data_IF_328772505009
#
_entry.id   IF_328772505009
#
_cell.length_a   1.000
_cell.length_b   1.000
_cell.length_c   1.000
_cell.angle_alpha   90.00
_cell.angle_beta   90.00
_cell.angle_gamma   90.00
#
_symmetry.space_group_name_H-M   'P 1'
#
loop_
_entity.id
_entity.type
_entity.pdbx_description
1 polymer ?
#
# COMPACT_ATOMS: atom_id res chain seq x y z
N UNK A 1 53.21 -46.75 -46.99
CA UNK A 1 54.29 -46.97 -47.75
C UNK A 1 55.78 -45.86 -47.64
N UNK A 2 56.48 -45.88 -47.70
CA UNK A 2 57.94 -45.83 -47.27
C UNK A 2 58.32 -44.48 -46.07
N UNK A 3 59.63 -44.84 -45.36
CA UNK A 3 60.31 -45.81 -45.50
C UNK A 3 61.62 -44.81 -44.54
N UNK A 4 62.04 -45.47 -43.29
CA UNK A 4 63.28 -45.65 -42.58
C UNK A 4 64.16 -44.60 -42.72
N UNK A 5 65.08 -44.49 -41.33
CA UNK A 5 66.34 -44.28 -41.66
C UNK A 5 67.12 -44.24 -40.06
N UNK A 6 67.46 -45.59 -39.89
CA UNK A 6 68.93 -46.05 -39.99
C UNK A 6 69.43 -45.34 -38.66
N UNK A 7 69.66 -46.57 -37.32
CA UNK A 7 71.04 -47.49 -37.46
C UNK A 7 72.25 -46.69 -36.89
N UNK A 8 73.03 -46.66 -36.00
CA UNK A 8 74.15 -47.47 -35.39
C UNK A 8 74.68 -47.20 -34.50
N UNK A 9 74.86 -48.36 -33.59
CA UNK A 9 75.87 -48.19 -32.10
C UNK A 9 77.07 -48.77 -32.32
N UNK A 10 78.13 -48.44 -31.33
CA UNK A 10 78.78 -50.17 -31.22
C UNK A 10 78.89 -50.25 -29.60
N UNK A 11 78.61 -51.70 -29.77
CA UNK A 11 79.26 -52.14 -28.02
C UNK A 11 80.85 -51.93 -28.11
N UNK A 12 80.91 -52.30 -26.25
CA UNK A 12 82.55 -52.51 -26.54
C UNK A 12 82.14 -53.72 -25.21
N UNK A 13 82.10 -54.93 -25.19
CA UNK A 13 82.77 -56.10 -24.55
C UNK A 13 82.79 -55.67 -22.40
N UNK A 14 81.96 -57.25 -22.15
CA UNK A 14 82.04 -57.48 -20.84
C UNK A 14 82.88 -58.21 -19.57
N UNK A 15 83.15 -57.84 -18.81
CA UNK A 15 83.85 -58.78 -17.52
C UNK A 15 82.96 -59.07 -16.26
N UNK A 16 82.93 -60.20 -16.40
CA UNK A 16 82.36 -60.99 -14.78
C UNK A 16 82.89 -60.21 -13.65
N UNK A 17 81.78 -60.29 -12.66
CA UNK A 17 81.50 -61.62 -11.82
C UNK A 17 80.65 -61.54 -10.43
N UNK A 18 80.42 -62.82 -10.47
CA UNK A 18 78.98 -63.27 -9.65
C UNK A 18 78.75 -62.93 -8.03
N UNK A 19 77.21 -62.89 -7.78
CA UNK A 19 76.58 -63.83 -7.06
C UNK A 19 76.45 -63.07 -5.55
N UNK A 20 74.90 -62.29 -5.08
CA UNK A 20 74.58 -62.90 -3.90
C UNK A 20 73.11 -63.34 -3.34
N UNK A 21 72.06 -63.99 -2.62
CA UNK A 21 71.35 -64.03 -2.90
C UNK A 21 70.02 -63.49 -2.15
N UNK A 22 68.71 -64.39 -2.38
CA UNK A 22 67.71 -63.56 -2.29
C UNK A 22 67.53 -62.73 -0.75
N UNK A 23 67.12 -61.41 -0.62
CA UNK A 23 66.68 -60.83 0.46
C UNK A 23 64.93 -60.44 0.56
N UNK A 24 64.14 -61.07 1.73
CA UNK A 24 62.45 -61.20 2.33
C UNK A 24 62.16 -59.90 1.94
N UNK A 25 60.95 -60.01 1.33
CA UNK A 25 59.65 -59.17 1.25
C UNK A 25 59.43 -58.29 2.58
N UNK A 26 59.69 -56.77 2.48
CA UNK A 26 59.43 -56.21 3.68
C UNK A 26 58.00 -56.03 4.26
N UNK A 27 57.41 -56.66 5.14
CA UNK A 27 55.82 -56.38 5.48
C UNK A 27 55.70 -54.76 6.02
N UNK A 28 54.18 -54.34 5.04
CA UNK A 28 54.19 -52.78 5.74
C UNK A 28 53.86 -52.64 6.80
N UNK A 29 54.02 -51.35 7.60
CA UNK A 29 53.55 -51.02 9.14
C UNK A 29 52.35 -50.47 8.39
N UNK A 30 51.10 -50.28 9.66
CA UNK A 30 50.18 -49.59 9.11
C UNK A 30 50.00 -47.56 9.43
N UNK A 31 49.83 -47.42 8.26
CA UNK A 31 49.44 -45.94 8.17
C UNK A 31 49.02 -45.41 9.50
N UNK A 32 49.20 -44.41 10.09
CA UNK A 32 48.81 -43.55 11.35
C UNK A 32 47.31 -43.16 10.70
N UNK A 33 45.99 -43.13 11.51
CA UNK A 33 45.27 -42.18 10.56
C UNK A 33 45.57 -41.01 10.97
N UNK A 34 45.70 -39.88 10.04
CA UNK A 34 45.81 -38.99 10.49
C UNK A 34 44.68 -38.02 10.96
N UNK A 35 44.65 -37.91 12.06
CA UNK A 35 43.10 -37.57 12.81
C UNK A 35 42.55 -36.63 12.30
N UNK A 36 41.30 -36.41 12.05
CA UNK A 36 40.51 -35.01 11.23
C UNK A 36 40.55 -33.82 12.20
N UNK A 37 40.79 -32.81 11.56
CA UNK A 37 41.04 -31.25 11.78
C UNK A 37 39.44 -31.81 13.14
N UNK A 38 39.51 -31.18 14.29
CA UNK A 38 37.91 -30.81 15.01
C UNK A 38 37.15 -30.10 14.28
N UNK A 39 36.27 -30.53 14.21
CA UNK A 39 35.32 -29.82 13.06
C UNK A 39 34.94 -28.47 13.60
N UNK A 40 35.52 -27.44 12.89
CA UNK A 40 35.35 -26.10 13.03
C UNK A 40 34.04 -25.60 13.48
N UNK A 41 33.81 -25.28 15.16
CA UNK A 41 32.69 -24.40 15.30
C UNK A 41 32.21 -23.52 14.31
N UNK A 42 31.28 -23.48 13.35
CA UNK A 42 30.44 -22.24 12.75
C UNK A 42 29.85 -21.57 14.06
N UNK A 43 30.68 -20.40 14.02
CA UNK A 43 29.77 -19.07 15.02
C UNK A 43 28.39 -19.03 14.41
N UNK A 44 27.22 -19.16 15.74
CA UNK A 44 25.84 -19.30 15.21
C UNK A 44 25.36 -18.53 14.20
N UNK A 45 24.72 -18.63 13.23
CA UNK A 45 24.37 -17.67 12.35
C UNK A 45 23.45 -16.67 12.90
N UNK A 46 24.41 -15.18 12.77
CA UNK A 46 24.22 -14.16 13.52
C UNK A 46 23.07 -13.32 12.27
N UNK A 47 22.07 -13.27 12.35
CA UNK A 47 20.83 -12.84 11.86
C UNK A 47 20.12 -11.50 12.52
N UNK A 48 20.77 -10.50 11.85
CA UNK A 48 20.67 -9.00 12.26
C UNK A 48 18.54 -8.73 12.45
N UNK A 49 18.55 -7.77 13.34
CA UNK A 49 17.35 -7.18 13.57
C UNK A 49 16.05 -8.82 13.67
N UNK A 50 16.34 -10.21 13.76
CA UNK A 50 16.14 -11.08 13.92
C UNK A 50 15.02 -11.38 15.55
N UNK A 51 15.72 -10.22 16.29
CA UNK A 51 14.80 -10.42 17.22
C UNK A 51 13.78 -9.26 17.44
N UNK A 52 14.01 -8.34 17.00
CA UNK A 52 13.07 -7.39 16.42
C UNK A 52 11.65 -7.80 15.74
N UNK A 53 12.10 -8.69 14.77
CA UNK A 53 10.72 -9.18 13.97
C UNK A 53 10.15 -10.08 14.51
N UNK A 54 10.48 -10.89 15.99
CA UNK A 54 9.92 -11.70 16.51
C UNK A 54 8.91 -10.86 17.17
N UNK A 55 8.91 -9.94 17.60
CA UNK A 55 7.90 -9.04 18.46
C UNK A 55 7.06 -8.40 17.40
N UNK A 56 7.52 -8.54 16.13
CA UNK A 56 6.80 -7.73 14.92
C UNK A 56 4.96 -8.81 14.66
N UNK A 57 4.52 -7.76 14.93
CA UNK A 57 2.69 -8.36 14.16
C UNK A 57 3.13 -9.52 13.31
N UNK A 58 3.97 -9.33 12.25
CA UNK A 58 4.01 -10.54 11.43
C UNK A 58 4.49 -11.34 11.63
N UNK A 59 4.99 -11.73 12.72
CA UNK A 59 5.52 -12.79 13.22
C UNK A 59 4.82 -13.54 14.48
N UNK A 60 3.61 -12.84 14.69
CA UNK A 60 2.65 -12.97 15.91
C UNK A 60 1.61 -14.24 15.50
N UNK A 61 2.54 -15.30 15.88
CA UNK A 61 1.36 -16.43 15.65
C UNK A 61 0.11 -16.42 16.64
N UNK A 62 -0.06 -15.99 17.34
CA UNK A 62 -1.16 -15.63 18.46
C UNK A 62 -2.34 -15.24 18.01
N UNK A 63 -2.15 -14.35 16.60
CA UNK A 63 -2.92 -13.01 15.74
C UNK A 63 -3.74 -13.62 15.52
N UNK A 64 -5.03 -12.96 15.47
CA UNK A 64 -6.30 -13.78 14.61
C UNK A 64 -5.66 -13.82 12.61
N UNK A 65 -5.33 -13.10 12.52
CA UNK A 65 -4.60 -12.93 11.21
C UNK A 65 -3.81 -14.39 10.95
N UNK A 66 -3.01 -15.07 12.01
CA UNK A 66 -2.51 -16.22 11.33
C UNK A 66 -2.98 -17.11 12.10
N UNK A 67 -4.42 -17.01 13.29
CA UNK A 67 -4.68 -18.33 13.36
C UNK A 67 -6.53 -18.66 13.44
N UNK A 68 -7.14 -17.49 12.26
CA UNK A 68 -8.51 -17.97 11.96
C UNK A 68 -8.94 -19.29 11.45
N UNK A 69 -8.21 -19.88 10.89
CA UNK A 69 -8.58 -21.09 9.98
C UNK A 69 -7.79 -22.70 10.87
N UNK A 70 -7.40 -22.42 12.33
CA UNK A 70 -7.35 -23.53 13.22
C UNK A 70 -8.15 -24.26 13.54
N UNK A 71 -9.54 -23.90 13.58
CA UNK A 71 -10.86 -24.80 13.81
C UNK A 71 -11.51 -25.71 12.21
N UNK A 72 -11.04 -25.01 11.07
CA UNK A 72 -11.50 -25.21 9.73
C UNK A 72 -11.18 -26.58 9.65
N UNK A 73 -12.55 -27.53 8.99
CA UNK A 73 -12.07 -28.42 8.13
C UNK A 73 -12.64 -28.64 6.81
N UNK A 74 -10.71 -29.05 6.30
CA UNK A 74 -9.56 -29.01 6.45
C UNK A 74 -8.63 -28.16 7.10
N UNK A 75 -8.18 -27.85 7.04
CA UNK A 75 -7.39 -26.92 8.60
C UNK A 75 -6.17 -26.70 7.81
N UNK A 76 -6.60 -25.49 6.54
CA UNK A 76 -5.79 -24.76 5.92
C UNK A 76 -5.99 -23.57 5.24
N UNK A 77 -4.95 -22.63 5.15
CA UNK A 77 -5.17 -21.28 4.63
C UNK A 77 -5.49 -21.23 3.04
N UNK A 78 -6.36 -21.15 2.78
CA UNK A 78 -6.81 -21.16 1.49
C UNK A 78 -6.07 -20.45 0.61
N UNK A 79 -5.97 -20.98 -0.58
CA UNK A 79 -5.22 -20.00 -1.93
C UNK A 79 -5.39 -18.66 -1.71
N UNK A 80 -6.65 -18.04 -1.88
CA UNK A 80 -7.47 -16.88 -1.50
C UNK A 80 -6.71 -15.44 -0.66
N UNK A 81 -6.40 -16.60 0.47
CA UNK A 81 -6.43 -16.20 1.32
C UNK A 81 -4.42 -15.80 1.73
N UNK A 82 -4.42 -16.97 1.26
CA UNK A 82 -2.76 -17.52 1.97
C UNK A 82 -1.87 -16.61 1.48
N UNK A 83 -1.78 -15.50 0.51
CA UNK A 83 -0.94 -14.75 -0.12
C UNK A 83 -0.42 -14.00 0.92
N UNK A 84 -1.32 -13.57 1.87
CA UNK A 84 -0.68 -12.56 2.94
C UNK A 84 -0.81 -13.15 4.57
N UNK A 85 -1.55 -14.70 4.66
CA UNK A 85 -1.50 -15.37 5.89
C UNK A 85 -0.94 -16.42 5.78
N UNK A 86 -0.10 -16.60 5.17
CA UNK A 86 0.75 -17.62 5.18
C UNK A 86 2.48 -17.37 4.74
N UNK A 87 3.11 -18.15 5.10
CA UNK A 87 4.74 -17.95 4.39
C UNK A 87 4.26 -18.72 3.39
N UNK A 88 3.94 -19.83 2.99
CA UNK A 88 3.93 -20.76 1.73
C UNK A 88 3.42 -19.65 0.78
N UNK A 89 2.02 -19.14 1.17
CA UNK A 89 1.54 -18.39 0.16
C UNK A 89 2.40 -17.15 -0.61
N UNK A 90 2.83 -16.85 0.44
CA UNK A 90 3.56 -14.97 0.14
C UNK A 90 4.78 -15.49 -0.54
N UNK A 91 5.40 -17.20 -0.36
CA UNK A 91 6.34 -17.49 -1.72
C UNK A 91 5.85 -18.07 -2.49
N UNK A 92 4.98 -18.52 -2.99
CA UNK A 92 3.79 -19.04 -4.14
C UNK A 92 3.76 -17.69 -4.56
N UNK A 93 3.01 -17.07 -4.12
CA UNK A 93 2.61 -15.51 -5.34
C UNK A 93 3.84 -15.09 -5.35
N UNK A 94 5.47 -14.68 -4.81
CA UNK A 94 6.05 -14.21 -5.37
C UNK A 94 7.26 -15.33 -6.45
N UNK A 95 6.73 -16.55 -6.40
CA UNK A 95 7.69 -17.41 -7.43
C UNK A 95 8.94 -17.80 -6.49
N UNK A 96 8.87 -17.08 -5.34
CA UNK A 96 10.36 -17.70 -4.24
C UNK A 96 10.52 -19.10 -4.02
N UNK A 97 9.25 -19.68 -4.70
CA UNK A 97 9.37 -21.27 -4.09
C UNK A 97 9.71 -21.87 -5.67
N UNK A 98 9.60 -21.35 -6.77
CA UNK A 98 10.03 -21.83 -7.60
C UNK A 98 8.16 -22.23 -8.61
N UNK A 99 7.16 -21.27 -8.20
CA UNK A 99 5.84 -21.54 -8.77
C UNK A 99 5.75 -20.41 -9.42
N UNK A 100 4.66 -20.50 -10.51
CA UNK A 100 4.35 -18.98 -11.24
C UNK A 100 4.29 -17.37 -10.70
N UNK A 101 5.30 -16.79 -10.59
CA UNK A 101 4.77 -15.25 -10.04
C UNK A 101 3.24 -14.46 -10.01
N UNK A 102 3.00 -14.39 -9.05
CA UNK A 102 1.38 -13.11 -9.12
C UNK A 102 0.41 -14.26 -8.99
N UNK A 103 0.66 -15.40 -8.55
CA UNK A 103 -0.84 -16.08 -8.65
C UNK A 103 -0.54 -17.27 -7.29
N UNK A 104 -1.49 -17.55 -6.57
CA UNK A 104 -1.42 -18.41 -5.69
C UNK A 104 -2.02 -19.66 -5.85
N UNK A 105 -2.32 -21.09 -6.25
CA UNK A 105 -3.05 -21.72 -6.77
C UNK A 105 -3.16 -22.44 -5.80
N UNK A 106 -2.49 -22.83 -4.79
CA UNK A 106 -2.73 -23.74 -3.20
C UNK A 106 -3.22 -23.42 -2.52
N UNK A 107 -3.77 -24.19 -1.81
CA UNK A 107 -4.01 -24.18 0.10
C UNK A 107 -2.66 -24.42 0.28
N UNK A 108 -2.46 -23.59 1.78
CA UNK A 108 -1.20 -23.94 2.72
C UNK A 108 -1.52 -23.96 3.86
N UNK A 109 -0.23 -24.62 5.02
CA UNK A 109 -0.42 -24.60 5.97
C UNK A 109 -1.00 -23.54 6.90
N UNK A 110 -1.49 -23.75 7.72
CA UNK A 110 -2.02 -22.89 8.98
C UNK A 110 -0.45 -23.22 9.61
N UNK A 111 -0.71 -22.38 11.04
CA UNK A 111 0.24 -22.20 11.49
C UNK A 111 1.63 -22.27 11.30
N UNK A 112 1.46 -20.83 10.36
CA UNK A 112 3.09 -20.17 9.29
C UNK A 112 2.58 -19.18 9.83
N UNK A 113 3.81 -17.92 9.57
CA UNK A 113 4.00 -16.54 9.90
C UNK A 113 4.67 -15.97 8.72
N UNK A 114 4.12 -15.01 8.37
CA UNK A 114 5.58 -14.02 7.73
C UNK A 114 6.98 -14.37 8.34
N UNK A 115 7.52 -14.49 7.26
CA UNK A 115 8.80 -14.55 7.98
C UNK A 115 9.88 -13.86 6.65
N UNK A 116 11.25 -14.09 7.46
CA UNK A 116 12.28 -13.17 6.81
C UNK A 116 12.34 -13.80 5.57
N UNK A 117 11.99 -14.54 4.39
CA UNK A 117 12.33 -15.51 3.12
C UNK A 117 11.49 -14.67 2.45
N UNK A 118 10.12 -14.70 2.99
CA UNK A 118 9.16 -14.03 2.69
C UNK A 118 9.18 -12.61 1.80
N UNK A 119 10.39 -11.48 2.08
CA UNK A 119 10.53 -10.76 1.93
C UNK A 119 12.12 -10.69 1.35
N UNK A 120 13.22 -11.79 1.94
CA UNK A 120 14.72 -11.91 1.62
C UNK A 120 14.37 -12.98 0.91
N UNK A 121 14.20 -13.07 -0.39
CA UNK A 121 14.47 -13.92 -1.94
C UNK A 121 15.09 -13.02 -2.76
N UNK A 122 15.26 -13.94 -3.60
CA UNK A 122 15.26 -13.36 -5.03
C UNK A 122 14.90 -12.69 -6.02
N UNK A 123 13.27 -13.38 -5.77
CA UNK A 123 12.17 -13.10 -6.62
C UNK A 123 12.02 -11.82 -5.73
N UNK A 124 11.78 -11.22 -4.52
CA UNK A 124 10.82 -10.53 -3.90
C UNK A 124 11.92 -9.25 -3.81
N UNK A 125 13.43 -9.29 -3.70
CA UNK A 125 14.37 -8.33 -3.82
C UNK A 125 14.07 -7.83 -5.19
N UNK A 126 14.01 -8.50 -6.00
CA UNK A 126 13.58 -7.77 -7.94
C UNK A 126 11.88 -7.63 -7.84
N UNK A 127 11.02 -7.51 -7.02
CA UNK A 127 10.21 -7.37 -7.19
C UNK A 127 9.71 -5.69 -7.04
N UNK A 128 9.12 -5.06 -8.24
CA UNK A 128 8.71 -3.48 -8.43
C UNK A 128 7.19 -3.38 -8.56
N UNK A 129 6.40 -3.56 -8.81
CA UNK A 129 5.20 -3.58 -9.40
C UNK A 129 4.52 -4.03 -8.08
N UNK A 130 3.16 -3.36 -8.00
CA UNK A 130 1.69 -3.98 -7.63
C UNK A 130 0.45 -3.66 -9.30
N UNK A 131 -0.26 -4.88 -8.80
CA UNK A 131 -1.59 -4.74 -9.63
C UNK A 131 -2.73 -4.70 -8.73
N UNK A 132 -3.74 -3.44 -9.03
CA UNK A 132 -4.29 -3.24 -7.18
C UNK A 132 -5.69 -3.98 -7.85
N UNK A 133 -6.85 -4.14 -7.00
CA UNK A 133 -7.83 -4.70 -7.41
C UNK A 133 -8.72 -3.99 -8.60
N UNK A 134 -8.52 -2.64 -9.11
CA UNK A 134 -9.00 -1.75 -9.57
C UNK A 134 -8.08 -2.21 -11.66
N UNK A 135 -7.70 -3.02 -11.00
CA UNK A 135 -6.81 -3.37 -12.43
C UNK A 135 -5.49 -1.90 -12.72
N UNK A 136 -5.35 -1.63 -12.01
CA UNK A 136 -3.95 -0.19 -11.79
C UNK A 136 -2.70 -0.98 -11.65
N UNK A 137 -1.87 -0.65 -12.55
CA UNK A 137 -0.67 -1.70 -12.03
C UNK A 137 0.12 0.07 -12.17
N UNK A 138 0.97 -0.23 -11.13
CA UNK A 138 2.36 0.84 -10.24
C UNK A 138 3.35 -0.29 -10.57
N UNK A 139 4.33 0.63 -11.62
CA UNK A 139 5.24 -0.13 -11.22
C UNK A 139 7.14 0.55 -10.43
N UNK A 140 8.33 0.06 -10.65
CA UNK A 140 9.27 0.99 -10.18
C UNK A 140 9.01 1.24 -8.28
N UNK A 141 8.02 0.61 -7.61
CA UNK A 141 7.96 0.56 -6.26
C UNK A 141 9.00 -0.27 -5.68
N UNK A 142 10.12 -0.14 -6.17
CA UNK A 142 11.27 -0.74 -5.04
C UNK A 142 10.80 -1.54 -4.17
N UNK A 143 11.28 -0.85 -2.65
CA UNK A 143 11.12 -1.94 -1.82
C UNK A 143 9.96 -2.15 -0.69
N UNK A 144 8.95 -1.18 -1.61
CA UNK A 144 7.22 -1.06 -0.76
C UNK A 144 6.42 -1.82 -1.51
N UNK A 145 6.74 -2.26 -2.77
CA UNK A 145 5.98 -3.20 -3.61
C UNK A 145 5.63 -4.34 -2.75
N UNK A 146 6.18 -5.05 -2.26
CA UNK A 146 5.77 -6.21 -0.98
C UNK A 146 5.33 -6.44 -0.12
N UNK A 147 5.09 -4.39 0.80
CA UNK A 147 4.12 -4.23 1.42
C UNK A 147 2.82 -4.01 0.68
N UNK A 148 3.09 -3.68 -0.18
CA UNK A 148 1.62 -3.11 -1.02
C UNK A 148 0.95 -4.63 -1.49
N UNK A 149 1.57 -5.63 -1.77
CA UNK A 149 0.90 -6.18 -2.34
C UNK A 149 0.14 -7.26 -1.46
N UNK A 150 0.07 -6.58 0.20
CA UNK A 150 -0.80 -7.10 0.97
C UNK A 150 -1.67 -6.17 1.40
N UNK A 151 -1.00 -5.15 1.87
CA UNK A 151 -1.59 -3.78 2.54
C UNK A 151 -2.30 -3.25 0.97
N UNK A 152 -2.96 -3.45 -0.04
CA UNK A 152 -3.46 -2.79 -0.99
C UNK A 152 -4.89 -3.19 -1.19
N UNK A 153 -5.31 -3.62 -0.18
CA UNK A 153 -7.11 -4.54 -0.25
C UNK A 153 -7.30 -5.04 -1.14
N UNK A 154 -8.58 -5.60 -0.95
CA UNK A 154 -8.91 -6.72 -1.85
C UNK A 154 -10.27 -6.55 -2.76
N UNK A 155 -11.18 -5.21 -2.81
CA UNK A 155 -11.48 -4.47 -3.41
C UNK A 155 -11.62 -3.22 -3.52
N UNK A 156 -12.15 -2.92 -4.95
CA UNK A 156 -12.34 -1.70 -5.74
C UNK A 156 -13.95 -0.85 -5.72
N UNK A 157 -14.24 -0.08 -6.14
CA UNK A 157 -15.01 0.73 -7.07
C UNK A 157 -15.44 -0.49 -7.97
N UNK A 158 -14.43 -0.87 -9.19
CA UNK A 158 -15.17 -2.02 -9.77
C UNK A 158 -15.56 -3.60 -9.33
N UNK A 159 -15.36 -4.12 -8.04
CA UNK A 159 -16.15 -4.82 -7.30
C UNK A 159 -17.05 -4.55 -6.51
N UNK A 160 -17.72 -3.11 -6.74
CA UNK A 160 -18.54 -2.75 -6.36
C UNK A 160 -19.47 -2.83 -7.12
N UNK A 161 -19.17 -2.12 -8.55
CA UNK A 161 -19.93 -1.87 -9.50
C UNK A 161 -20.84 -3.50 -10.06
N UNK A 162 -19.84 -3.78 -10.38
CA UNK A 162 -19.86 -5.33 -10.93
C UNK A 162 -20.78 -5.88 -9.63
N UNK A 163 -21.11 -6.15 -8.70
CA UNK A 163 -22.04 -6.51 -7.93
C UNK A 163 -23.28 -5.85 -7.86
N UNK A 164 -23.35 -4.71 -7.71
CA UNK A 164 -24.84 -3.76 -7.93
C UNK A 164 -25.02 -4.22 -9.85
N UNK A 165 -24.45 -4.24 -10.50
CA UNK A 165 -24.90 -4.90 -12.10
C UNK A 165 -25.21 -5.95 -12.05
N UNK A 166 -24.63 -7.17 -11.39
CA UNK A 166 -25.51 -8.38 -11.31
C UNK A 166 -26.39 -8.44 -10.29
N UNK A 167 -26.86 -7.91 -9.20
CA UNK A 167 -28.33 -7.50 -8.67
C UNK A 167 -29.11 -7.16 -9.48
N UNK A 168 -28.59 -6.29 -10.41
CA UNK A 168 -29.59 -5.90 -11.85
C UNK A 168 -30.26 -4.33 -11.56
N UNK A 169 -29.31 -3.74 -10.34
CA UNK A 169 -29.76 -2.35 -9.63
C UNK A 169 -28.53 -1.18 -10.39
N UNK A 170 -28.40 -1.10 -11.41
CA UNK A 170 -27.92 0.02 -12.42
C UNK A 170 -28.52 0.94 -13.17
N UNK A 171 -29.62 0.64 -13.03
CA UNK A 171 -30.91 1.93 -13.58
C UNK A 171 -31.93 2.18 -12.26
N UNK A 172 -31.56 1.56 -10.75
CA UNK A 172 -32.50 1.80 -9.38
C UNK A 172 -31.70 1.31 -8.45
N UNK A 173 -31.18 2.40 -8.49
CA UNK A 173 -29.89 2.15 -7.41
C UNK A 173 -30.37 2.40 -5.78
N UNK A 174 -32.09 2.53 -5.99
CA UNK A 174 -32.55 2.62 -4.23
C UNK A 174 -33.53 1.30 -3.92
N UNK A 175 -33.43 0.77 -4.96
CA UNK A 175 -34.43 -0.61 -4.97
C UNK A 175 -33.41 -1.45 -3.98
N UNK A 176 -34.16 -2.11 -2.72
CA UNK A 176 -33.48 -2.78 -1.92
C UNK A 176 -33.06 -4.23 -2.70
N UNK A 177 -32.39 -5.05 -3.08
CA UNK A 177 -31.80 -6.62 -3.24
C UNK A 177 -31.23 -7.62 -2.29
N UNK A 178 -32.07 -8.93 -2.21
CA UNK A 178 -31.56 -9.69 -0.96
C UNK A 178 -30.32 -10.45 -1.82
N UNK A 179 -30.15 -10.13 -3.42
CA UNK A 179 -29.14 -10.52 -4.48
C UNK A 179 -27.37 -9.88 -4.33
N UNK A 180 -27.53 -8.44 -3.78
CA UNK A 180 -26.67 -7.67 -3.35
C UNK A 180 -26.42 -7.82 -1.91
N UNK A 181 -24.99 -8.04 -2.01
CA UNK A 181 -24.32 -8.87 -0.91
C UNK A 181 -23.01 -6.85 -0.15
N UNK A 182 -22.36 -6.91 0.51
CA UNK A 182 -21.14 -6.19 1.53
C UNK A 182 -20.31 -6.53 0.64
N UNK A 183 -19.90 -5.46 -0.08
CA UNK A 183 -18.25 -5.75 -0.71
C UNK A 183 -16.95 -5.37 0.54
N UNK A 184 -16.29 -5.84 0.57
CA UNK A 184 -15.35 -5.40 1.76
C UNK A 184 -13.99 -5.02 1.11
N UNK A 185 -13.53 -4.03 1.19
CA UNK A 185 -11.99 -3.60 0.72
C UNK A 185 -10.71 -4.37 1.45
N UNK A 186 -11.28 -5.03 2.70
CA UNK A 186 -10.44 -5.59 3.60
C UNK A 186 -9.10 -4.81 4.35
N UNK A 187 -8.58 -5.66 5.18
CA UNK A 187 -8.15 -4.88 6.27
C UNK A 187 -6.64 -4.21 6.06
N UNK A 188 -6.53 -3.26 6.53
CA UNK A 188 -4.89 -2.54 6.20
C UNK A 188 -4.72 -2.27 5.29
N UNK A 189 -5.69 -1.14 4.63
CA UNK A 189 -5.46 -1.24 2.79
C UNK A 189 -4.80 0.15 2.63
N UNK A 190 -3.93 0.45 3.19
CA UNK A 190 -3.02 1.84 3.17
C UNK A 190 -2.39 2.43 1.92
N UNK A 191 -2.09 1.08 0.90
CA UNK A 191 -1.39 1.25 -0.27
C UNK A 191 -2.70 1.69 -1.10
N UNK A 192 -3.86 1.69 -0.76
CA UNK A 192 -5.13 1.95 -1.28
C UNK A 192 -5.17 3.26 -1.32
N UNK A 193 -5.12 4.02 0.27
CA UNK A 193 -5.23 5.23 0.12
C UNK A 193 -3.88 6.63 -0.13
N UNK A 194 -2.94 5.46 -0.21
CA UNK A 194 -1.61 6.50 -0.56
C UNK A 194 -2.00 6.62 -2.20
N UNK A 195 -1.97 5.94 -2.34
CA UNK A 195 -2.29 5.82 -3.79
C UNK A 195 -3.28 6.64 -4.31
N UNK A 196 -4.66 6.85 -3.86
CA UNK A 196 -6.05 7.31 -4.23
C UNK A 196 -6.36 6.90 -5.31
N UNK A 197 -6.57 8.15 -6.46
CA UNK A 197 -6.77 7.98 -7.51
C UNK A 197 -5.69 6.94 -8.88
N UNK A 198 -4.74 7.18 -8.29
CA UNK A 198 -3.41 5.63 -9.34
C UNK A 198 -4.12 4.33 -8.78
N UNK A 199 -4.24 4.21 -7.45
CA UNK A 199 -5.34 2.59 -7.00
C UNK A 199 -6.72 2.82 -6.97
N UNK A 200 -7.30 3.92 -7.49
CA UNK A 200 -8.89 3.64 -7.02
C UNK A 200 -9.51 2.11 -6.28
N UNK A 201 -8.77 2.51 -5.00
CA UNK A 201 -8.92 1.68 -4.38
C UNK A 201 -10.46 1.94 -3.62
N UNK A 202 -10.78 3.22 -2.74
CA UNK A 202 -11.96 3.44 -2.70
C UNK A 202 -13.47 3.81 -3.80
N UNK A 203 -14.34 3.75 -3.48
CA UNK A 203 -15.39 3.87 -4.34
C UNK A 203 -15.48 5.62 -4.81
N UNK A 204 -15.06 6.10 -6.14
CA UNK A 204 -15.21 6.70 -6.55
C UNK A 204 -16.68 7.46 -7.88
N UNK A 205 -16.94 8.23 -7.31
CA UNK A 205 -18.13 8.45 -7.80
C UNK A 205 -18.13 8.99 -9.13
N UNK A 206 -18.58 8.40 -10.21
CA UNK A 206 -18.67 8.98 -11.63
C UNK A 206 -18.98 10.53 -11.55
N UNK A 207 -17.94 11.61 -12.31
CA UNK A 207 -18.50 12.92 -12.75
C UNK A 207 -17.09 14.00 -11.55
N UNK A 208 -16.96 13.36 -10.58
CA UNK A 208 -15.81 13.42 -9.59
C UNK A 208 -14.72 13.05 -9.81
N UNK A 209 -13.74 14.16 -9.47
CA UNK A 209 -12.35 14.05 -9.16
C UNK A 209 -11.77 13.82 -8.19
N UNK A 210 -10.58 12.78 -7.64
CA UNK A 210 -10.19 12.99 -6.52
C UNK A 210 -8.42 12.75 -6.16
N UNK A 211 -8.12 13.23 -4.93
CA UNK A 211 -6.46 13.45 -4.86
C UNK A 211 -6.01 11.93 -5.34
N UNK A 212 -4.57 11.94 -5.91
CA UNK A 212 -4.52 10.92 -6.67
C UNK A 212 -3.42 10.26 -5.29
N UNK A 213 -2.10 10.05 -5.59
CA UNK A 213 -0.73 9.82 -4.87
C UNK A 213 -0.54 10.85 -3.69
N UNK A 214 -0.76 10.47 -2.94
CA UNK A 214 -0.72 11.44 -1.55
C UNK A 214 0.68 11.51 -1.56
N UNK A 215 1.40 12.76 -1.95
CA UNK A 215 2.86 13.13 -1.53
C UNK A 215 3.62 14.02 -0.44
N UNK A 216 4.05 12.93 0.27
CA UNK A 216 4.84 13.64 1.46
C UNK A 216 6.56 14.61 0.94
N UNK A 217 6.65 15.32 1.82
CA UNK A 217 8.57 15.79 1.74
C UNK A 217 9.26 14.69 0.92
N UNK A 218 10.53 15.51 0.06
CA UNK A 218 11.08 13.81 -0.32
C UNK A 218 12.18 13.50 0.63
N UNK A 219 11.92 11.59 0.26
CA UNK A 219 12.42 10.91 1.37
C UNK A 219 11.77 10.37 2.42
N UNK A 220 10.10 11.02 2.37
CA UNK A 220 8.96 10.59 3.00
C UNK A 220 8.09 9.96 2.37
N UNK A 221 8.40 9.45 1.26
CA UNK A 221 6.91 9.11 0.44
C UNK A 221 7.00 7.60 -0.12
N UNK A 222 7.38 6.52 0.98
CA UNK A 222 7.46 5.45 0.87
C UNK A 222 7.11 4.92 2.51
N UNK A 223 6.12 3.17 2.23
CA UNK A 223 6.48 2.81 2.99
C UNK A 223 7.38 2.77 4.54
N UNK A 224 8.35 2.22 3.31
CA UNK A 224 9.86 2.35 4.78
C UNK A 224 10.16 3.23 4.84
N UNK A 225 10.23 4.35 4.45
CA UNK A 225 10.99 5.68 4.76
C UNK A 225 9.81 6.04 5.98
N UNK A 226 9.13 5.93 6.55
CA UNK A 226 8.18 5.54 7.85
C UNK A 226 8.06 5.13 8.81
N UNK A 227 7.81 3.44 8.21
CA UNK A 227 8.29 1.98 8.88
C UNK A 227 9.00 2.01 9.33
N UNK A 228 9.65 1.13 10.35
CA UNK A 228 10.54 0.33 10.72
C UNK A 228 9.57 -1.00 9.82
N UNK A 229 10.78 -1.51 8.76
CA UNK A 229 10.72 -3.17 8.03
C UNK A 229 10.47 -3.81 9.12
N UNK A 230 11.27 -4.44 10.28
CA UNK A 230 11.23 -5.17 11.40
C UNK A 230 10.24 -5.23 12.63
N UNK A 231 10.40 -4.22 13.27
CA UNK A 231 9.28 -3.77 14.21
C UNK A 231 8.32 -3.58 13.47
N UNK A 232 7.72 -3.11 12.73
CA UNK A 232 6.73 -2.46 11.59
C UNK A 232 6.44 -1.30 12.75
N UNK A 233 6.67 -0.72 13.53
CA UNK A 233 6.29 0.28 14.08
C UNK A 233 6.92 1.46 13.49
N UNK A 234 6.04 2.81 13.80
CA UNK A 234 6.16 4.21 12.91
C UNK A 234 7.87 4.80 13.49
N UNK A 235 8.28 5.36 12.57
CA UNK A 235 9.70 6.24 12.96
C UNK A 235 9.25 7.45 13.93
N UNK A 236 8.60 7.70 14.56
CA UNK A 236 8.04 8.88 15.81
C UNK A 236 9.01 10.05 15.44
N UNK A 237 10.40 9.62 15.91
CA UNK A 237 10.97 10.54 15.82
C UNK A 237 11.52 11.42 14.67
N UNK A 238 10.95 10.72 13.60
CA UNK A 238 11.42 11.05 12.35
C UNK A 238 10.53 12.06 11.75
N UNK A 239 9.20 12.53 12.61
CA UNK A 239 7.80 13.89 12.40
C UNK A 239 8.42 14.87 13.12
N UNK A 240 9.07 14.51 14.46
CA UNK A 240 8.94 15.54 15.01
C UNK A 240 9.41 17.12 14.13
N UNK A 241 10.65 16.72 13.74
CA UNK A 241 11.36 17.78 13.21
C UNK A 241 10.34 18.88 12.46
N UNK A 242 9.34 18.41 11.56
CA UNK A 242 8.31 19.46 11.01
C UNK A 242 7.07 19.62 11.37
N UNK A 243 6.50 19.00 12.43
CA UNK A 243 5.24 18.44 12.71
C UNK A 243 5.31 18.64 14.43
N UNK A 244 6.61 19.10 14.73
CA UNK A 244 6.34 18.80 16.27
C UNK A 244 6.48 17.52 17.09
N UNK A 245 6.71 18.24 18.45
CA UNK A 245 6.12 17.03 19.53
C UNK A 245 4.83 17.06 19.17
N UNK A 246 4.24 15.79 19.60
CA UNK A 246 2.35 15.23 19.86
C UNK A 246 2.34 14.05 19.16
N UNK A 247 0.92 13.79 19.45
CA UNK A 247 0.33 12.29 18.79
C UNK A 247 0.54 12.95 17.19
N UNK A 248 0.61 11.73 16.55
CA UNK A 248 0.77 11.69 14.91
C UNK A 248 -0.84 12.41 14.15
N UNK A 249 -2.02 11.96 15.20
CA UNK A 249 -3.21 11.96 15.17
C UNK A 249 -3.31 13.70 15.11
N UNK A 250 -2.80 14.13 15.84
CA UNK A 250 -2.92 15.85 16.40
C UNK A 250 -2.30 16.75 14.69
N UNK A 251 -1.41 16.08 13.78
CA UNK A 251 -0.68 16.50 13.15
C UNK A 251 -1.75 17.05 11.91
N UNK A 252 -1.85 18.66 11.92
CA UNK A 252 -2.19 19.29 10.37
C UNK A 252 -0.86 20.10 9.56
N UNK A 253 -0.90 20.12 8.52
CA UNK A 253 -0.60 21.10 7.84
C UNK A 253 -0.87 22.31 7.20
N UNK A 254 -0.39 23.27 7.17
CA UNK A 254 -0.99 24.59 6.22
C UNK A 254 -1.75 24.21 4.34
N UNK A 255 -1.12 22.95 3.99
CA UNK A 255 -1.63 22.60 2.89
C UNK A 255 -3.49 22.06 2.82
N UNK A 256 -3.54 21.99 4.45
CA UNK A 256 -4.50 20.78 4.61
C UNK A 256 -5.86 22.36 5.84
N UNK A 257 -5.97 23.61 5.34
CA UNK A 257 -6.41 24.33 5.88
C UNK A 257 -7.83 24.46 6.28
N UNK A 258 -8.63 23.63 5.72
CA UNK A 258 -10.26 23.96 5.48
C UNK A 258 -10.74 22.65 6.90
N UNK A 259 -12.15 23.16 6.87
CA UNK A 259 -12.94 22.78 8.19
C UNK A 259 -13.41 21.48 7.44
N UNK A 260 -12.70 20.31 7.27
CA UNK A 260 -13.74 19.57 6.39
C UNK A 260 -15.06 18.81 6.61
N UNK A 261 -15.30 18.75 8.25
CA UNK A 261 -16.26 17.67 8.39
C UNK A 261 -17.38 19.14 9.10
N UNK A 262 -17.16 20.22 9.08
CA UNK A 262 -18.01 21.42 9.40
C UNK A 262 -18.21 21.83 10.64
N UNK A 263 -16.91 21.67 11.86
CA UNK A 263 -18.13 21.44 13.07
C UNK A 263 -16.78 23.13 13.88
N UNK A 264 -16.08 23.59 12.86
CA UNK A 264 -15.41 24.96 13.22
C UNK A 264 -14.27 24.70 13.52
N UNK A 265 -13.70 23.96 14.00
CA UNK A 265 -12.56 23.44 14.66
C UNK A 265 -11.75 23.63 12.63
N UNK A 266 -10.66 24.24 12.45
CA UNK A 266 -9.64 24.41 11.70
C UNK A 266 -7.96 24.28 12.14
N UNK A 267 -8.13 23.28 13.38
CA UNK A 267 -6.91 23.84 14.25
C UNK A 267 -6.43 21.95 14.26
N UNK A 268 -7.44 21.23 14.73
CA UNK A 268 -7.26 19.96 14.94
C UNK A 268 -6.76 19.19 13.75
N UNK A 269 -5.84 17.81 13.85
CA UNK A 269 -5.33 17.15 12.83
C UNK A 269 -6.45 16.42 12.76
N UNK A 270 -6.21 16.17 10.90
CA UNK A 270 -6.74 15.56 9.87
C UNK A 270 -7.25 14.00 10.28
N UNK A 271 -6.89 13.75 11.31
CA UNK A 271 -7.68 12.39 11.89
C UNK A 271 -9.03 12.67 12.25
N UNK A 272 -9.32 13.54 13.15
CA UNK A 272 -10.43 14.27 13.77
C UNK A 272 -11.60 14.56 12.58
N UNK A 273 -11.14 15.46 11.61
CA UNK A 273 -11.97 15.53 10.30
C UNK A 273 -12.18 14.37 9.95
N UNK A 274 -11.71 13.20 9.48
CA UNK A 274 -12.10 11.69 8.87
C UNK A 274 -12.88 11.43 10.25
N UNK A 275 -12.55 11.64 11.50
CA UNK A 275 -13.75 10.72 12.66
C UNK A 275 -14.84 11.51 12.50
N UNK A 276 -15.10 12.91 12.16
CA UNK A 276 -16.30 13.65 12.03
C UNK A 276 -17.38 13.23 10.86
N UNK A 277 -16.33 13.43 10.12
CA UNK A 277 -17.01 12.94 8.42
C UNK A 277 -17.47 11.59 8.35
N UNK A 278 -16.95 10.96 9.05
CA UNK A 278 -17.45 9.21 9.41
C UNK A 278 -18.55 8.77 10.07
N UNK A 279 -18.47 10.09 11.47
CA UNK A 279 -20.28 9.94 12.20
C UNK A 279 -20.98 10.32 11.35
N UNK A 280 -20.87 11.48 10.96
CA UNK A 280 -22.11 11.75 9.49
C UNK A 280 -22.50 11.18 8.43
N UNK A 281 -21.52 10.48 7.94
CA UNK A 281 -21.58 9.48 6.69
C UNK A 281 -22.11 8.17 7.63
N UNK A 282 -21.87 7.99 8.38
CA UNK A 282 -22.65 6.55 9.32
C UNK A 282 -24.43 7.37 9.95
N UNK A 283 -24.73 8.53 10.03
CA UNK A 283 -25.86 8.88 10.30
C UNK A 283 -26.92 8.68 9.47
N UNK A 284 -26.24 9.19 7.90
CA UNK A 284 -26.60 9.30 7.01
C UNK A 284 -26.94 7.76 6.21
N UNK A 285 -26.22 6.92 6.21
CA UNK A 285 -26.03 5.66 5.80
C UNK A 285 -27.57 5.13 7.16
N UNK A 286 -27.32 5.56 8.23
CA UNK A 286 -28.44 4.55 8.94
C UNK A 286 -30.12 5.51 8.27
N UNK A 287 -30.07 6.56 8.38
CA UNK A 287 -30.94 7.40 7.88
C UNK A 287 -31.86 6.75 6.73
N UNK A 288 -30.49 6.63 5.74
CA UNK A 288 -30.93 6.12 4.19
C UNK A 288 -31.16 4.61 4.59
N UNK A 289 -30.54 3.68 4.82
CA UNK A 289 -31.16 2.53 4.95
C UNK A 289 -32.69 2.52 5.95
N UNK A 290 -32.93 3.27 7.16
CA UNK A 290 -34.50 3.34 7.71
C UNK A 290 -35.27 3.63 6.69
N UNK A 291 -35.29 4.84 5.91
CA UNK A 291 -35.93 5.64 5.19
C UNK A 291 -36.18 5.14 3.47
N UNK A 292 -35.69 4.86 3.23
CA UNK A 292 -35.33 4.33 1.27
C UNK A 292 -35.32 2.77 1.52
N UNK A 293 -34.31 2.08 1.98
CA UNK A 293 -34.31 0.60 1.96
C UNK A 293 -35.52 -0.01 2.72
N UNK A 294 -35.83 0.56 3.45
CA UNK A 294 -36.54 0.16 4.72
C UNK A 294 -36.44 -0.65 5.59
N UNK A 295 -35.36 -0.97 5.83
CA UNK A 295 -34.72 -1.77 7.35
C UNK A 295 -33.85 -0.78 7.81
N UNK A 296 -33.50 -0.90 9.16
CA UNK A 296 -32.82 -0.36 9.81
C UNK A 296 -31.34 -0.95 9.87
N UNK A 297 -30.18 -0.43 9.73
CA UNK A 297 -28.62 -0.95 9.55
C UNK A 297 -27.45 -0.40 10.48
N UNK A 298 -27.13 -1.68 11.79
CA UNK A 298 -25.69 -1.39 12.08
C UNK A 298 -24.82 -1.94 12.21
N UNK A 299 -22.99 -0.56 12.62
CA UNK A 299 -21.91 -1.13 11.94
C UNK A 299 -21.49 -2.02 12.91
N UNK A 300 -20.60 -2.99 13.22
CA UNK A 300 -19.72 -3.51 14.34
C UNK A 300 -18.28 -3.58 13.83
N UNK A 301 -17.53 -2.96 13.89
CA UNK A 301 -15.97 -3.43 13.36
C UNK A 301 -15.11 -4.63 13.46
N UNK A 302 -16.04 -4.83 14.82
CA UNK A 302 -15.57 -6.18 15.32
C UNK A 302 -16.36 -7.25 14.93
N UNK A 303 -17.18 -7.83 14.40
CA UNK A 303 -17.90 -8.42 13.89
C UNK A 303 -18.23 -8.90 12.52
N UNK A 304 -18.20 -10.10 12.00
CA UNK A 304 -18.45 -10.51 10.48
C UNK A 304 -19.80 -9.85 10.02
N UNK A 305 -20.68 -9.80 9.48
CA UNK A 305 -19.59 -9.00 8.28
C UNK A 305 -20.06 -7.31 8.33
N UNK A 306 -19.54 -6.92 9.59
CA UNK A 306 -19.64 -5.78 9.89
C UNK A 306 -20.98 -4.59 9.51
N UNK A 307 -21.75 -5.34 8.70
CA UNK A 307 -23.48 -4.51 8.74
C UNK A 307 -24.33 -5.36 8.97
N UNK A 308 -24.70 -5.10 9.82
CA UNK A 308 -26.20 -6.11 10.42
C UNK A 308 -27.44 -5.47 10.76
N UNK A 309 -28.66 -5.94 10.30
CA UNK A 309 -30.01 -5.57 11.01
C UNK A 309 -30.47 -5.16 12.05
N UNK A 310 -30.28 -3.88 12.35
CA UNK A 310 -30.84 -3.14 13.76
C UNK A 310 -32.17 -3.48 14.16
N UNK A 311 -32.46 -4.48 14.49
CA UNK A 311 -33.91 -5.30 14.67
C UNK A 311 -34.88 -4.47 15.42
N UNK A 312 -34.04 -3.72 16.63
CA UNK A 312 -35.07 -2.45 17.49
C UNK A 312 -34.82 -1.05 17.25
N UNK A 313 -34.16 -1.02 16.26
CA UNK A 313 -33.88 0.74 15.51
C UNK A 313 -33.87 1.49 16.51
N UNK A 314 -32.47 0.95 17.17
CA UNK A 314 -32.06 2.02 18.18
C UNK A 314 -30.55 2.70 17.79
N UNK A 315 -30.40 2.49 16.31
CA UNK A 315 -28.94 3.12 15.87
C UNK A 315 -27.88 2.10 16.48
N UNK A 316 -27.73 1.38 17.14
CA UNK A 316 -26.43 0.95 18.07
C UNK A 316 -26.43 -0.70 17.79
N UNK A 317 -25.19 -1.24 17.23
CA UNK A 317 -24.83 -2.88 17.59
C UNK A 317 -25.00 -3.51 19.09
N UNK A 318 -26.30 -3.62 19.38
CA UNK A 318 -26.44 -4.64 19.99
C UNK A 318 -25.60 -6.29 20.02
N UNK A 319 -25.66 -6.59 21.10
CA UNK A 319 -24.60 -8.35 21.09
C UNK A 319 -25.32 -9.26 20.26
N UNK A 320 -26.79 -9.07 20.53
CA UNK A 320 -27.41 -10.22 19.67
C UNK A 320 -28.16 -9.42 18.14
N UNK A 321 -27.36 -8.98 17.87
CA UNK A 321 -27.76 -8.07 16.54
C UNK A 321 -26.81 -8.65 15.55
N UNK A 322 -25.12 -8.50 16.09
CA UNK A 322 -23.67 -8.30 15.80
C UNK A 322 -23.72 -10.25 15.53
N UNK A 323 -24.15 -10.57 14.51
CA UNK A 323 -23.93 -12.25 13.98
C UNK A 323 -24.10 -12.49 12.88
N UNK A 324 -23.49 -13.48 11.96
CA UNK A 324 -23.96 -13.54 10.91
C UNK A 324 -25.04 -13.96 10.31
N UNK A 325 -26.09 -14.70 11.30
CA UNK A 325 -27.55 -14.51 11.19
C UNK A 325 -28.51 -13.61 10.73
N UNK A 326 -27.69 -12.61 11.08
CA UNK A 326 -27.96 -11.32 11.29
C UNK A 326 -27.76 -10.46 10.77
N UNK A 327 -26.87 -10.51 9.76
CA UNK A 327 -26.27 -9.88 8.50
C UNK A 327 -27.26 -8.78 7.70
N UNK A 328 -26.79 -7.76 7.16
CA UNK A 328 -27.93 -6.87 6.72
C UNK A 328 -28.10 -7.36 5.44
N UNK A 329 -28.77 -7.63 4.68
CA UNK A 329 -29.57 -8.21 3.28
C UNK A 329 -30.44 -6.92 2.86
N UNK A 330 -30.68 -5.64 3.04
CA UNK A 330 -31.28 -4.93 2.08
C UNK A 330 -30.69 -3.98 1.51
N UNK A 331 -29.55 -4.51 1.24
CA UNK A 331 -28.41 -3.22 0.62
C UNK A 331 -29.33 -3.03 -1.15
N UNK A 332 -29.53 -1.35 -1.24
CA UNK A 332 -29.37 -1.21 -2.11
C UNK A 332 -28.40 -0.23 -3.27
N UNK A 333 -28.22 -0.32 -4.18
CA UNK A 333 -26.92 -0.23 -4.98
C UNK A 333 -26.28 1.32 -4.40
N UNK A 334 -27.00 2.27 -3.76
CA UNK A 334 -26.79 3.84 -3.48
C UNK A 334 -25.97 3.09 -2.02
N UNK A 335 -26.80 2.70 -0.88
CA UNK A 335 -26.29 2.13 0.20
C UNK A 335 -24.87 1.59 0.50
N UNK A 336 -24.71 0.65 -1.04
CA UNK A 336 -23.27 -0.37 -0.98
C UNK A 336 -22.31 0.42 -1.31
N UNK A 337 -22.57 1.90 -2.40
CA UNK A 337 -21.45 2.37 -2.35
C UNK A 337 -20.88 3.15 -0.97
N UNK A 338 -21.82 3.84 -0.43
CA UNK A 338 -21.96 4.60 0.98
C UNK A 338 -21.02 3.70 1.90
N UNK A 339 -21.92 2.41 1.98
CA UNK A 339 -21.17 1.58 2.97
C UNK A 339 -19.50 1.26 3.05
N UNK A 340 -19.23 0.46 1.31
CA UNK A 340 -18.07 0.47 1.15
C UNK A 340 -16.80 1.61 1.35
N UNK A 341 -17.29 3.19 1.37
CA UNK A 341 -16.31 4.02 1.64
C UNK A 341 -16.53 4.65 3.11
N UNK A 342 -17.35 3.93 3.85
CA UNK A 342 -17.38 3.65 5.03
C UNK A 342 -16.32 3.29 5.50
N UNK A 343 -16.32 1.91 5.03
CA UNK A 343 -15.67 0.70 5.52
C UNK A 343 -14.22 0.73 5.55
N UNK A 344 -13.90 1.53 3.94
CA UNK A 344 -12.65 2.28 3.72
C UNK A 344 -12.07 3.18 4.50
N UNK A 345 -12.32 4.07 5.15
CA UNK A 345 -12.03 4.83 5.86
C UNK A 345 -11.62 4.39 7.20
N UNK A 346 -12.07 3.14 7.77
CA UNK A 346 -12.25 2.20 8.83
C UNK A 346 -11.16 1.40 8.87
N UNK A 347 -10.94 0.67 7.51
CA UNK A 347 -9.84 -0.32 7.25
C UNK A 347 -8.61 -0.11 7.17
N UNK A 348 -8.01 1.42 7.16
CA UNK A 348 -7.33 1.97 7.08
C UNK A 348 -6.99 3.07 8.67
N UNK A 349 -6.32 2.60 9.54
CA UNK A 349 -6.27 3.36 10.54
C UNK A 349 -5.47 4.43 10.74
N UNK A 350 -4.31 4.31 10.17
CA UNK A 350 -3.26 5.75 9.10
C UNK A 350 -3.94 6.41 7.88
N UNK A 351 -5.31 6.11 7.63
CA UNK A 351 -5.69 7.12 6.47
C UNK A 351 -5.52 8.37 6.93
N UNK A 352 -5.52 8.92 7.94
CA UNK A 352 -5.12 10.38 7.85
C UNK A 352 -3.45 10.99 7.19
N UNK A 353 -2.94 9.89 7.38
CA UNK A 353 -1.33 10.19 7.31
C UNK A 353 -0.88 9.59 5.93
N UNK A 354 -1.55 8.40 5.28
CA UNK A 354 -1.66 7.88 4.07
C UNK A 354 -2.33 8.50 2.97
N UNK A 355 -3.35 9.10 3.16
CA UNK A 355 -3.87 10.08 2.23
C UNK A 355 -5.03 10.49 2.90
N UNK A 356 -5.40 11.41 3.66
CA UNK A 356 -6.29 11.59 4.31
C UNK A 356 -7.19 12.73 3.38
N UNK A 357 -7.13 13.59 2.55
CA UNK A 357 -7.83 14.18 1.51
C UNK A 357 -8.67 13.50 0.75
N UNK A 358 -7.97 12.55 0.25
CA UNK A 358 -8.68 11.11 -0.82
C UNK A 358 -9.92 10.53 0.49
N UNK A 359 -9.87 10.09 1.54
CA UNK A 359 -10.65 9.46 2.41
C UNK A 359 -11.67 10.41 2.41
N UNK A 360 -11.61 11.57 3.16
CA UNK A 360 -12.52 12.80 3.24
C UNK A 360 -12.97 13.58 1.79
N UNK A 361 -12.75 12.63 0.63
CA UNK A 361 -13.50 13.18 -0.38
C UNK A 361 -14.10 11.82 -0.34
N UNK A 362 -13.94 10.70 -0.33
CA UNK A 362 -14.89 9.79 -0.84
C UNK A 362 -15.94 9.33 0.81
N UNK A 363 -15.63 9.80 1.84
CA UNK A 363 -16.37 10.46 2.71
C UNK A 363 -17.88 11.33 2.51
N UNK A 364 -17.57 12.30 2.19
CA UNK A 364 -18.22 13.64 1.87
C UNK A 364 -19.05 13.29 0.39
N UNK A 365 -18.50 12.91 -0.36
CA UNK A 365 -18.86 12.35 -1.31
C UNK A 365 -19.98 11.53 -1.82
N UNK A 366 -19.87 10.16 -0.77
CA UNK A 366 -20.71 9.38 0.05
C UNK A 366 -22.10 9.27 0.87
N UNK A 367 -21.68 10.91 1.55
CA UNK A 367 -23.09 11.48 2.05
C UNK A 367 -23.87 12.26 1.17
N UNK A 368 -23.16 13.39 -0.05
CA UNK A 368 -23.57 13.76 -0.92
C UNK A 368 -24.80 12.66 -2.07
N UNK A 369 -24.02 11.57 -2.26
CA UNK A 369 -24.81 10.66 -3.14
C UNK A 369 -26.10 9.99 -2.11
N UNK A 370 -25.89 9.73 -0.57
CA UNK A 370 -27.28 9.21 0.05
C UNK A 370 -27.86 10.24 0.16
N UNK A 371 -27.79 11.59 0.77
CA UNK A 371 -28.69 12.69 0.27
C UNK A 371 -29.46 12.92 -1.22
N UNK A 372 -29.30 12.56 -1.99
CA UNK A 372 -30.43 12.41 -3.06
C UNK A 372 -31.45 12.19 -3.17
N UNK A 373 -31.83 11.19 -2.33
CA UNK A 373 -32.74 10.42 -1.38
C UNK A 373 -33.60 10.23 -0.87
N UNK A 374 -32.78 11.09 0.55
CA UNK A 374 -32.94 11.39 2.00
C UNK A 374 -34.56 12.38 1.99
N UNK A 375 -35.45 12.31 2.50
CA UNK A 375 -36.17 13.34 2.79
C UNK A 375 -35.64 14.63 3.87
N UNK A 376 -34.71 14.40 4.35
CA UNK A 376 -33.99 15.12 5.30
C UNK A 376 -32.54 15.03 5.17
N UNK A 377 -32.07 15.98 4.33
CA UNK A 377 -30.28 15.76 3.89
C UNK A 377 -29.31 15.95 5.38
N UNK A 378 -28.55 15.18 5.02
CA UNK A 378 -27.30 15.35 6.14
C UNK A 378 -26.95 16.65 6.06
N UNK A 379 -26.66 17.68 6.62
CA UNK A 379 -25.96 19.20 6.40
C UNK A 379 -24.34 19.04 6.26
N UNK A 380 -23.81 19.10 4.84
CA UNK A 380 -22.58 19.61 4.42
C UNK A 380 -22.09 21.37 3.81
N UNK A 381 -23.47 22.04 4.66
CA UNK A 381 -22.99 23.82 4.10
C UNK A 381 -21.78 23.82 4.51
N UNK A 382 -21.54 23.60 5.95
CA UNK A 382 -20.29 23.98 6.81
C UNK A 382 -19.03 23.28 6.24
N UNK A 383 -19.20 21.83 6.09
CA UNK A 383 -18.44 20.82 5.74
C UNK A 383 -17.56 21.25 4.29
N UNK A 384 -16.18 20.77 4.05
CA UNK A 384 -15.61 21.19 3.05
C UNK A 384 -15.13 19.50 2.31
N UNK A 385 -15.54 19.56 1.12
CA UNK A 385 -14.96 18.22 0.10
C UNK A 385 -13.36 18.22 -0.12
N UNK A 386 -12.42 19.60 -0.10
CA UNK A 386 -11.45 19.54 -0.53
C UNK A 386 -10.93 21.14 -0.18
N UNK A 387 -9.39 21.31 -0.65
CA UNK A 387 -8.75 22.70 -0.20
C UNK A 387 -8.79 23.44 -1.33
N UNK A 388 -8.73 25.07 -1.55
CA UNK A 388 -8.58 25.86 -2.02
C UNK A 388 -7.28 25.88 -2.78
N UNK A 389 -7.43 25.70 -4.18
CA UNK A 389 -6.16 26.14 -5.23
C UNK A 389 -5.08 25.09 -5.19
N UNK A 390 -4.08 25.96 -5.05
CA UNK A 390 -2.67 25.24 -4.90
C UNK A 390 -2.50 23.51 -4.24
N UNK A 391 -3.57 23.31 -3.19
CA UNK A 391 -3.14 22.16 -2.58
C UNK A 391 -3.79 21.38 -2.71
N UNK A 392 -5.36 21.72 -3.74
CA UNK A 392 -6.26 20.40 -3.77
C UNK A 392 -6.19 19.72 -5.14
N UNK A 393 -5.12 18.76 -4.80
CA UNK A 393 -4.71 17.66 -6.37
C UNK A 393 -6.12 16.80 -6.59
N UNK A 394 -7.23 16.69 -6.42
CA UNK A 394 -8.57 16.47 -7.04
C UNK A 394 -8.96 17.69 -8.15
N UNK A 395 -8.25 18.91 -8.69
CA UNK A 395 -8.61 19.95 -9.04
C UNK A 395 -8.40 19.63 -10.57
N UNK A 396 -8.93 19.99 -11.79
CA UNK A 396 -8.38 20.08 -13.16
C UNK A 396 -6.83 20.85 -13.72
N UNK A 397 -6.76 21.57 -12.38
CA UNK A 397 -5.51 22.15 -12.30
C UNK A 397 -4.54 20.47 -12.45
N UNK A 398 -4.64 19.95 -11.74
CA UNK A 398 -3.54 18.69 -11.48
C UNK A 398 -3.68 17.24 -12.19
N UNK A 399 -5.63 17.30 -12.44
CA UNK A 399 -6.02 16.13 -12.88
C UNK A 399 -6.31 15.95 -14.90
N UNK A 400 -5.94 17.40 -14.83
CA UNK A 400 -5.81 17.32 -16.69
C UNK A 400 -5.39 16.46 -17.25
N UNK A 401 -3.42 15.87 -16.98
CA UNK A 401 -2.81 15.35 -17.55
C UNK A 401 -2.85 13.61 -17.65
N UNK A 402 -4.66 13.55 -16.29
CA UNK A 402 -4.32 11.87 -15.99
C UNK A 402 -4.45 10.91 -17.07
N UNK A 403 -5.31 11.15 -17.81
CA UNK A 403 -5.69 10.00 -19.21
C UNK A 403 -4.31 10.54 -20.15
N UNK A 404 -2.71 10.95 -20.01
CA UNK A 404 -1.58 11.63 -20.86
C UNK A 404 -0.64 11.07 -19.99
N UNK A 405 -0.89 10.26 -18.71
CA UNK A 405 0.20 10.01 -18.09
C UNK A 405 1.61 10.83 -17.64
N UNK A 406 1.57 12.08 -18.18
CA UNK A 406 2.50 13.16 -17.55
C UNK A 406 1.90 14.55 -17.99
N UNK A 407 2.62 15.36 -17.13
CA UNK A 407 2.43 16.79 -17.39
C UNK A 407 3.75 17.73 -18.39
N UNK A 408 3.27 17.60 -19.52
CA UNK A 408 3.90 18.02 -20.78
C UNK A 408 5.02 19.39 -20.45
N UNK A 409 5.88 19.18 -20.60
CA UNK A 409 7.17 20.34 -20.61
C UNK A 409 6.94 21.80 -20.74
N UNK A 410 5.96 21.74 -21.38
CA UNK A 410 5.18 23.48 -21.75
C UNK A 410 4.10 23.86 -20.53
N UNK A 411 3.94 23.09 -19.71
CA UNK A 411 2.77 22.41 -18.89
C UNK A 411 3.29 22.68 -17.30
N UNK A 412 4.11 21.98 -17.02
CA UNK A 412 4.91 21.51 -16.22
C UNK A 412 5.30 22.81 -15.35
N UNK A 413 5.84 24.13 -15.33
CA UNK A 413 6.43 25.59 -14.93
C UNK A 413 4.86 25.49 -13.99
N UNK A 414 4.07 25.06 -14.19
CA UNK A 414 2.76 25.42 -13.67
C UNK A 414 1.29 24.80 -13.05
N UNK A 415 2.22 23.18 -13.39
CA UNK A 415 1.09 22.25 -13.32
C UNK A 415 1.41 21.15 -12.57
N UNK A 416 3.17 21.12 -12.22
CA UNK A 416 3.87 20.18 -11.49
C UNK A 416 4.34 20.29 -10.36
N UNK A 417 4.62 19.99 -9.41
CA UNK A 417 5.37 20.16 -7.81
C UNK A 417 7.12 20.54 -8.44
N UNK A 418 7.38 19.90 -9.15
CA UNK A 418 8.70 21.18 -9.39
C UNK A 418 9.14 21.73 -10.84
N UNK A 419 8.15 21.81 -11.10
CA UNK A 419 7.90 22.98 -12.54
C UNK A 419 8.63 24.09 -12.21
N UNK A 420 8.16 25.14 -10.99
CA UNK A 420 8.58 26.15 -11.01
C UNK A 420 10.07 25.68 -10.81
N UNK A 421 10.48 25.52 -9.59
CA UNK A 421 11.74 25.16 -9.31
C UNK A 421 12.92 24.80 -10.58
N UNK A 422 12.48 24.23 -11.26
CA UNK A 422 13.03 23.30 -12.51
C UNK A 422 13.35 24.93 -13.50
N UNK A 423 12.32 25.52 -13.36
CA UNK A 423 12.21 26.56 -14.40
C UNK A 423 13.00 27.76 -14.11
N UNK A 424 13.31 28.02 -12.81
CA UNK A 424 14.21 28.72 -12.06
C UNK A 424 15.07 28.59 -12.80
N UNK A 425 15.69 27.33 -12.28
CA UNK A 425 16.75 26.84 -12.15
C UNK A 425 17.53 26.86 -13.48
N UNK A 426 17.11 26.55 -14.62
CA UNK A 426 17.21 25.79 -15.97
C UNK A 426 16.65 26.54 -17.09
N UNK A 427 15.75 27.40 -17.03
CA UNK A 427 15.13 28.64 -18.22
C UNK A 427 13.95 27.17 -18.71
N UNK A 428 14.04 26.55 -18.51
CA UNK A 428 13.07 25.60 -19.41
C UNK A 428 12.34 24.54 -18.45
N UNK A 429 11.52 23.64 -18.79
CA UNK A 429 10.86 22.55 -18.47
C UNK A 429 10.97 20.72 -19.38
N UNK A 430 11.15 20.32 -18.56
CA UNK A 430 10.69 18.75 -19.41
C UNK A 430 8.97 18.16 -18.76
N UNK A 431 8.50 17.04 -19.68
CA UNK A 431 7.73 16.60 -19.41
C UNK A 431 7.95 15.66 -17.63
N UNK A 432 6.99 15.92 -16.78
CA UNK A 432 6.97 15.83 -15.94
C UNK A 432 5.63 14.73 -15.02
N UNK A 433 6.13 14.11 -14.22
CA UNK A 433 4.86 13.48 -13.86
C UNK A 433 3.73 14.35 -13.11
N UNK A 434 2.52 13.33 -12.76
CA UNK A 434 1.37 14.13 -12.48
C UNK A 434 1.68 14.58 -11.13
N UNK A 435 1.22 15.76 -10.54
CA UNK A 435 1.60 16.16 -8.86
C UNK A 435 0.11 16.34 -8.30
N UNK A 436 0.21 15.48 -7.04
CA UNK A 436 -0.95 15.78 -6.33
C UNK A 436 -1.75 17.37 -5.28
N UNK A 437 -1.01 18.20 -6.58
CA UNK A 437 -1.47 19.83 -5.55
C UNK A 437 0.14 20.04 -5.78
N UNK A 438 0.59 21.50 -5.76
CA UNK A 438 1.84 22.02 -5.14
C UNK A 438 2.70 21.31 -3.97
N UNK A 439 3.83 21.24 -3.74
CA UNK A 439 4.35 21.23 -2.80
C UNK A 439 5.01 21.90 -2.03
N UNK A 440 5.13 22.34 -0.91
CA UNK A 440 5.81 23.56 -0.06
C UNK A 440 7.48 23.86 -1.61
N UNK A 441 8.31 22.75 -1.23
CA UNK A 441 9.24 23.38 -2.28
C UNK A 441 8.71 23.97 -3.60
N UNK A 442 7.53 23.57 -4.15
CA UNK A 442 7.40 24.26 -5.33
C UNK A 442 7.50 25.38 -5.40
N UNK A 443 7.53 26.36 -4.09
CA UNK A 443 7.54 27.98 -3.99
C UNK A 443 8.58 28.48 -2.78
N UNK A 444 8.75 27.74 -1.98
CA UNK A 444 10.13 27.82 -0.94
C UNK A 444 11.57 26.92 -1.14
N UNK A 445 12.16 27.75 -1.14
CA UNK A 445 13.86 27.28 -1.22
C UNK A 445 14.51 26.49 0.00
N UNK A 446 14.21 25.22 -0.61
CA UNK A 446 14.60 24.04 0.60
C UNK A 446 16.33 24.76 0.89
N UNK A 447 17.01 25.07 0.09
CA UNK A 447 18.73 25.33 0.85
C UNK A 447 18.61 26.46 1.71
N UNK A 448 17.55 27.41 1.69
CA UNK A 448 17.51 28.65 2.45
C UNK A 448 16.00 28.51 3.41
N UNK A 449 15.91 27.35 3.70
CA UNK A 449 14.12 27.37 4.16
C UNK A 449 14.33 28.23 5.49
N UNK A 450 12.96 29.12 5.53
CA UNK A 450 11.56 28.98 4.52
C UNK A 450 11.58 30.08 2.86
N UNK A 451 12.82 30.41 3.34
CA UNK A 451 12.75 31.47 2.19
C UNK A 451 11.95 31.10 0.63
N UNK A 452 11.72 32.07 0.05
CA UNK A 452 10.64 31.77 -1.28
C UNK A 452 12.13 31.70 -2.33
N UNK A 453 12.07 31.37 -3.51
CA UNK A 453 12.65 31.63 -5.01
C UNK A 453 12.71 33.17 -5.07
N UNK A 454 13.56 33.74 -5.38
CA UNK A 454 13.78 35.00 -5.56
C UNK A 454 13.80 35.24 -7.15
N UNK A 455 12.92 35.92 -7.62
CA UNK A 455 12.75 36.22 -9.38
C UNK A 455 12.99 37.59 -9.62
N UNK A 456 13.90 38.18 -9.48
CA UNK A 456 14.18 39.79 -9.97
C UNK A 456 12.77 40.46 -10.87
N UNK A 457 12.77 39.89 -11.74
CA UNK A 457 11.88 40.03 -13.30
C UNK A 457 11.50 38.44 -14.14
N UNK A 458 9.93 39.04 -13.91
CA UNK A 458 9.34 38.82 -15.11
C UNK A 458 8.77 38.55 -15.94
N UNK A 459 9.15 38.00 -17.69
CA UNK A 459 8.40 38.22 -18.93
C UNK A 459 7.76 37.87 -18.77
N UNK A 460 6.13 38.35 -19.49
CA UNK A 460 5.37 37.93 -19.79
C UNK A 460 5.00 37.28 -21.42
N UNK A 461 3.87 36.57 -21.71
CA UNK A 461 4.06 35.70 -23.26
C UNK A 461 3.63 37.26 -24.25
N UNK A 462 3.20 38.45 -24.02
CA UNK A 462 3.10 39.93 -24.69
C UNK A 462 4.65 40.51 -24.97
N UNK A 463 5.97 39.76 -24.13
CA UNK A 463 7.02 40.60 -24.26
C UNK A 463 7.55 41.56 -23.39
N UNK A 464 6.23 41.99 -22.40
CA UNK A 464 6.61 43.03 -21.29
C UNK A 464 7.60 41.83 -20.11
N UNK A 465 8.71 42.99 -19.56
CA UNK A 465 9.30 42.46 -18.60
C UNK A 465 8.91 43.25 -17.46
N UNK A 466 8.46 42.72 -16.09
CA UNK A 466 8.11 43.42 -14.64
C UNK A 466 9.43 43.05 -14.14
N UNK A 467 10.19 44.28 -13.64
CA UNK A 467 11.20 43.88 -12.32
C UNK A 467 9.98 43.55 -10.70
N UNK A 468 10.59 43.57 -10.13
CA UNK A 468 10.27 43.54 -8.41
C UNK A 468 11.75 44.61 -8.10
N UNK A 469 11.64 46.00 -8.07
CA UNK A 469 12.88 46.10 -7.18
C UNK A 469 12.67 46.08 -5.66
N UNK A 470 13.49 45.69 -5.21
CA UNK A 470 13.90 45.40 -3.72
C UNK A 470 12.97 46.12 -2.42
N UNK A 471 12.07 44.77 -2.30
CA UNK A 471 11.24 45.47 -0.88
C UNK A 471 11.67 44.39 0.09
#
# INVERSE_FOLDING_TARGET
>A
MDITVANEAPDVEPTEEPGVEPTDEPVEEPEEEEAAPPPVSQAPLKIPYRQDWKTSAHADFESEAKRHWDEDDPQVVSASCAKCHSEGGALEFFGADGSEPGVVENDHPVNTVISCVACHSEATMNWDTVVFPSGAEITGLGTEARCMECHQGRASKVSVDAGIEEAGLTDDPDTASEDLGFTNIHYYAAAASLYGTFAQGGYQYDGNTYDAKFRHVEGYETCVSCHNVHTLEVKAEACIECHGEGDYQDYRMISSASDYDGDGDVEEGIYYEIEGLQEMLYEGIQAYAAEVAGTPIVYDSAAYPYFFVDTNANGESDEDEANYGNRYNAWTGRLAKAAYNYQTSKKDPGAFAHGGKYIIQLLYDSIEDLNESLSTPVDLSAAHRGDAGHFDGSTEAFRHWDEDGEVSGRCAKCHSADGLPTYIANGANIATEIANGFMCVTCHNEEEWPALYVVEEVTFPSGATVSFEDT
#
